data_IF_356788088722
#
_entry.id   IF_356788088722
#
_cell.length_a   1.000
_cell.length_b   1.000
_cell.length_c   1.000
_cell.angle_alpha   90.00
_cell.angle_beta   90.00
_cell.angle_gamma   90.00
#
_symmetry.space_group_name_H-M   'P 1'
#
loop_
_entity.id
_entity.type
_entity.pdbx_description
1 polymer ?
#
# COMPACT_ATOMS: atom_id res chain seq x y z
N UNK A 1 55.55 10.96 -0.59
CA UNK A 1 53.95 10.50 0.52
C UNK A 1 54.02 11.72 1.09
N UNK A 2 52.73 12.32 0.34
CA UNK A 2 52.32 13.99 0.91
C UNK A 2 51.33 14.36 1.90
N UNK A 3 52.13 15.40 2.86
CA UNK A 3 51.67 16.16 3.56
C UNK A 3 50.34 16.57 3.72
N UNK A 4 49.53 16.83 5.03
CA UNK A 4 48.04 17.64 5.02
C UNK A 4 48.40 19.05 4.03
N UNK A 5 46.89 19.61 3.94
CA UNK A 5 46.51 20.94 3.76
C UNK A 5 45.40 21.21 3.16
N UNK A 6 44.07 21.31 4.25
CA UNK A 6 43.40 22.78 4.28
C UNK A 6 42.79 23.11 2.72
N UNK A 7 41.68 23.31 3.10
CA UNK A 7 40.99 24.59 1.76
C UNK A 7 40.80 23.95 0.37
N UNK A 8 39.33 23.74 0.43
CA UNK A 8 38.44 24.15 -0.67
C UNK A 8 36.72 24.20 -0.29
N UNK A 9 36.26 24.71 0.51
CA UNK A 9 35.41 25.34 0.48
C UNK A 9 35.18 26.87 -0.84
N UNK A 10 34.89 26.44 -1.76
CA UNK A 10 34.18 27.74 -2.84
C UNK A 10 33.11 27.20 -4.04
N UNK A 11 32.19 27.67 -3.83
CA UNK A 11 30.92 27.81 -5.34
C UNK A 11 29.99 26.84 -5.58
N UNK A 12 29.19 27.29 -5.30
CA UNK A 12 27.59 27.19 -5.46
C UNK A 12 27.80 27.92 -6.59
N UNK A 13 26.41 27.85 -7.49
CA UNK A 13 25.92 28.98 -7.84
C UNK A 13 24.54 27.66 -8.36
N UNK A 14 23.16 28.18 -8.57
CA UNK A 14 22.12 28.81 -7.62
C UNK A 14 20.81 28.36 -7.97
N UNK A 15 20.09 28.23 -6.50
CA UNK A 15 18.65 27.65 -6.28
C UNK A 15 17.93 27.88 -7.23
N UNK A 16 17.00 27.30 -7.64
CA UNK A 16 15.69 27.54 -7.41
C UNK A 16 14.55 26.02 -7.29
N UNK A 17 14.35 25.79 -6.01
CA UNK A 17 12.69 25.47 -5.57
C UNK A 17 12.60 24.86 -4.50
N UNK A 18 12.22 25.95 -3.39
CA UNK A 18 12.06 25.48 -2.23
C UNK A 18 11.08 24.21 -1.77
N UNK A 19 11.50 22.96 -1.42
CA UNK A 19 10.87 22.20 -0.64
C UNK A 19 11.27 22.58 0.62
N UNK A 20 10.36 23.32 1.84
CA UNK A 20 10.58 22.78 3.28
C UNK A 20 9.86 21.39 3.02
N UNK A 21 10.53 20.41 3.74
CA UNK A 21 10.71 19.48 3.93
C UNK A 21 9.98 19.11 5.85
N UNK A 22 8.72 19.43 5.28
CA UNK A 22 7.52 19.57 7.01
C UNK A 22 7.67 17.87 7.22
N UNK A 23 7.92 17.46 7.85
CA UNK A 23 6.90 16.14 8.42
C UNK A 23 5.88 16.82 8.74
N UNK A 24 4.82 16.43 8.14
CA UNK A 24 3.59 16.00 8.48
C UNK A 24 2.95 14.27 9.19
N UNK A 25 2.98 14.29 10.26
CA UNK A 25 2.20 13.38 11.11
C UNK A 25 1.01 12.50 10.38
N UNK A 26 0.98 11.56 10.13
CA UNK A 26 -0.37 11.13 9.67
C UNK A 26 -1.38 11.05 10.33
N UNK A 27 -2.65 11.50 9.80
CA UNK A 27 -4.04 11.55 10.83
C UNK A 27 -4.39 10.09 11.41
N UNK A 28 -4.27 10.01 12.34
CA UNK A 28 -5.09 8.71 12.94
C UNK A 28 -6.31 8.45 12.59
N UNK A 29 -6.58 6.87 12.88
CA UNK A 29 -7.74 6.68 12.45
C UNK A 29 -8.84 6.93 13.57
N UNK A 30 -10.06 7.20 13.15
CA UNK A 30 -10.85 7.45 14.32
C UNK A 30 -10.98 6.20 15.33
N UNK A 31 -10.71 6.38 16.54
CA UNK A 31 -10.88 5.61 17.66
C UNK A 31 -11.39 5.62 18.67
N UNK A 32 -12.46 4.81 17.83
CA UNK A 32 -13.70 3.91 18.44
C UNK A 32 -13.12 2.89 18.88
N UNK A 33 -12.40 2.97 20.31
CA UNK A 33 -12.37 1.77 21.05
C UNK A 33 -12.40 2.58 22.59
N UNK A 34 -13.30 2.70 23.07
CA UNK A 34 -13.20 3.15 24.00
C UNK A 34 -12.35 2.32 25.56
N UNK A 35 -10.88 2.71 24.66
CA UNK A 35 -9.70 2.34 25.66
C UNK A 35 -9.91 2.80 27.34
N UNK A 36 -10.03 1.69 28.17
CA UNK A 36 -9.73 1.99 29.42
C UNK A 36 -9.28 3.34 29.63
N UNK A 37 -8.96 4.45 29.98
CA UNK A 37 -8.11 5.14 30.57
C UNK A 37 -6.85 4.19 31.11
N UNK A 38 -6.03 3.77 30.86
CA UNK A 38 -4.84 3.45 31.63
C UNK A 38 -4.39 4.79 33.12
N UNK A 39 -5.30 4.74 33.50
CA UNK A 39 -5.06 5.33 34.85
C UNK A 39 -3.87 4.87 35.49
N UNK A 40 -2.75 5.63 35.11
CA UNK A 40 -1.33 5.34 35.83
C UNK A 40 -1.50 5.49 37.44
N UNK A 41 -2.20 4.12 37.95
CA UNK A 41 -1.57 4.51 39.40
C UNK A 41 -0.75 3.15 39.51
N UNK A 42 0.12 3.49 39.01
CA UNK A 42 1.88 3.28 39.98
C UNK A 42 2.16 4.44 41.00
N UNK A 43 1.59 3.41 42.37
CA UNK A 43 2.11 4.30 43.43
C UNK A 43 3.41 4.07 43.29
N UNK A 44 4.07 5.20 43.05
CA UNK A 44 5.83 5.20 43.14
C UNK A 44 6.18 4.44 43.73
N UNK A 45 7.55 3.92 43.25
CA UNK A 45 8.33 3.01 44.01
C UNK A 45 8.26 3.29 46.04
N UNK A 46 7.46 2.91 46.61
CA UNK A 46 7.35 3.26 48.27
C UNK A 46 8.11 2.32 48.62
N UNK A 47 8.98 3.00 49.62
CA UNK A 47 10.09 2.09 49.79
C UNK A 47 9.33 1.72 51.38
N UNK A 48 9.22 0.55 51.80
CA UNK A 48 8.18 -0.22 52.55
C UNK A 48 8.98 0.17 54.01
N UNK A 49 10.07 0.17 54.38
CA UNK A 49 10.77 0.67 55.04
C UNK A 49 10.48 2.29 55.43
N UNK A 50 10.20 2.89 54.94
CA UNK A 50 9.91 4.49 54.76
C UNK A 50 8.33 4.67 55.90
N UNK A 51 7.71 3.65 55.99
CA UNK A 51 6.09 3.95 56.57
C UNK A 51 5.84 3.15 57.97
N UNK A 52 7.01 2.50 58.25
CA UNK A 52 6.73 2.33 59.24
C UNK A 52 6.90 3.11 60.80
N UNK A 53 5.57 3.32 61.31
CA UNK A 53 5.64 3.84 62.08
C UNK A 53 5.46 2.78 63.84
N UNK A 54 7.03 2.90 64.08
CA UNK A 54 6.84 2.18 65.73
C UNK A 54 6.06 2.51 66.26
N UNK A 55 5.71 4.14 66.38
CA UNK A 55 4.54 4.47 67.39
C UNK A 55 2.94 3.64 67.66
N UNK A 56 2.79 3.11 66.89
CA UNK A 56 1.11 2.02 66.47
C UNK A 56 1.49 0.99 66.93
N UNK A 57 2.98 0.34 66.84
CA UNK A 57 3.16 -1.26 67.60
C UNK A 57 3.48 -0.94 68.94
N UNK A 58 4.34 0.44 69.40
CA UNK A 58 4.09 0.54 70.52
C UNK A 58 2.99 0.57 71.63
N UNK A 59 1.64 1.36 70.68
CA UNK A 59 0.39 1.12 71.38
C UNK A 59 -0.48 0.14 71.61
N UNK A 60 0.30 -0.92 70.96
CA UNK A 60 -0.75 -2.44 70.80
C UNK A 60 0.00 -3.38 71.62
N UNK A 61 1.19 -2.79 71.92
CA UNK A 61 2.38 -3.65 73.28
C UNK A 61 1.97 -3.12 74.46
N UNK A 62 1.50 -1.55 74.58
CA UNK A 62 1.23 -1.05 75.94
C UNK A 62 -0.07 -1.64 76.72
N UNK A 63 -0.89 -2.56 76.44
CA UNK A 63 -1.77 -3.16 76.68
C UNK A 63 -1.57 -4.76 77.25
N UNK A 64 -0.59 -5.03 77.45
CA UNK A 64 -0.44 -6.11 77.49
C UNK A 64 0.59 -6.45 78.79
N UNK A 65 0.41 -7.36 79.63
CA UNK A 65 1.09 -7.42 80.95
C UNK A 65 2.32 -8.27 80.76
N UNK A 66 2.97 -8.18 81.64
CA UNK A 66 4.50 -8.74 81.23
C UNK A 66 4.68 -10.20 80.82
N UNK A 67 3.27 -11.54 81.83
CA UNK A 67 3.47 -12.54 81.42
C UNK A 67 2.96 -12.33 79.56
N UNK A 68 2.24 -11.70 79.28
CA UNK A 68 1.92 -11.31 78.12
C UNK A 68 3.14 -10.84 76.73
N UNK A 69 3.77 -10.52 77.05
CA UNK A 69 5.02 -9.83 76.34
C UNK A 69 6.29 -11.79 76.74
N UNK A 70 6.02 -11.83 77.91
CA UNK A 70 7.41 -13.44 78.07
C UNK A 70 6.68 -14.29 76.89
N UNK A 71 5.23 -14.55 77.06
CA UNK A 71 4.38 -15.70 76.12
C UNK A 71 4.93 -15.21 74.19
N UNK A 72 4.66 -13.65 74.04
CA UNK A 72 5.04 -13.27 72.88
C UNK A 72 6.29 -13.28 72.53
N UNK A 73 7.19 -13.13 73.07
CA UNK A 73 8.44 -13.32 72.80
C UNK A 73 9.17 -14.85 72.81
N UNK A 74 8.61 -15.26 73.38
CA UNK A 74 8.64 -17.12 73.17
C UNK A 74 7.86 -17.69 72.09
N UNK A 75 7.12 -17.41 71.34
CA UNK A 75 5.78 -17.71 70.29
C UNK A 75 6.20 -17.02 69.19
N UNK A 76 6.80 -17.11 68.27
CA UNK A 76 7.06 -16.41 66.98
C UNK A 76 5.54 -16.08 66.14
N UNK A 77 4.74 -17.19 66.40
CA UNK A 77 3.27 -17.08 65.66
C UNK A 77 2.66 -16.01 66.02
N UNK A 78 2.72 -15.95 67.31
CA UNK A 78 1.80 -14.62 68.32
C UNK A 78 2.11 -13.08 67.72
N UNK A 79 3.59 -13.48 67.85
CA UNK A 79 4.06 -12.29 67.25
C UNK A 79 4.03 -12.24 66.23
N UNK A 80 3.59 -12.20 65.17
CA UNK A 80 3.11 -12.47 63.63
C UNK A 80 2.06 -12.05 63.81
N UNK A 81 0.83 -12.73 64.39
CA UNK A 81 -0.23 -12.50 64.47
C UNK A 81 -0.42 -11.05 64.72
N UNK A 82 0.26 -10.87 65.69
CA UNK A 82 0.22 -9.32 65.96
C UNK A 82 0.60 -8.06 65.12
N UNK A 83 1.99 -8.78 64.19
CA UNK A 83 2.24 -7.75 63.31
C UNK A 83 1.51 -7.74 61.84
N UNK A 84 0.70 -8.95 61.95
CA UNK A 84 -0.27 -8.52 60.73
C UNK A 84 -1.53 -7.49 61.19
N UNK A 85 -1.66 -8.13 62.56
CA UNK A 85 -2.57 -6.51 63.41
C UNK A 85 -2.10 -5.41 63.18
N UNK A 86 -1.21 -4.98 62.60
CA UNK A 86 -0.77 -3.40 62.44
C UNK A 86 -1.39 -2.84 61.63
N UNK A 87 -2.10 -1.41 61.88
CA UNK A 87 -2.70 -0.80 60.99
C UNK A 87 -2.23 -0.42 59.41
N UNK A 88 -0.50 -0.59 59.60
CA UNK A 88 0.42 -0.16 58.73
C UNK A 88 0.15 -1.63 57.64
N UNK A 89 0.56 -2.63 58.23
CA UNK A 89 0.64 -3.99 57.24
C UNK A 89 -0.58 -4.38 56.62
N UNK A 90 -1.48 -4.23 58.10
CA UNK A 90 -3.53 -4.36 56.70
C UNK A 90 -3.48 -3.30 55.65
N UNK A 91 -2.91 -1.82 55.53
CA UNK A 91 -2.81 -1.19 54.62
C UNK A 91 -1.91 -1.82 53.34
N UNK A 92 -1.01 -2.18 53.77
CA UNK A 92 -0.33 -2.46 52.33
C UNK A 92 -0.67 -3.93 51.77
N UNK A 93 -1.44 -4.48 52.87
CA UNK A 93 -2.38 -6.14 52.28
C UNK A 93 -3.31 -5.84 50.95
N UNK A 94 -4.02 -4.73 51.80
CA UNK A 94 -4.62 -4.05 50.82
C UNK A 94 -4.22 -2.87 49.40
N UNK A 95 -3.66 -2.77 49.67
CA UNK A 95 -2.78 -2.05 48.37
C UNK A 95 -1.97 -3.51 47.80
N UNK A 96 -1.63 -4.08 47.84
CA UNK A 96 -1.00 -5.35 47.53
C UNK A 96 -2.03 -6.08 46.95
N UNK A 97 -3.74 -6.44 47.73
CA UNK A 97 -4.62 -6.92 47.06
C UNK A 97 -5.67 -6.09 45.96
N UNK A 98 -5.37 -4.46 45.85
CA UNK A 98 -5.97 -3.79 44.99
C UNK A 98 -4.86 -3.92 43.82
N UNK A 99 -3.75 -3.88 44.01
CA UNK A 99 -2.28 -4.18 42.87
C UNK A 99 -2.49 -5.70 41.78
N UNK A 100 -3.16 -6.72 42.84
CA UNK A 100 -3.57 -7.98 42.24
C UNK A 100 -4.52 -8.11 41.68
N UNK A 101 -5.75 -7.42 41.90
CA UNK A 101 -7.05 -7.35 41.32
C UNK A 101 -6.74 -6.69 40.07
N UNK A 102 -6.02 -5.20 40.15
CA UNK A 102 -5.50 -4.80 38.73
C UNK A 102 -5.02 -5.25 37.64
N UNK A 103 -4.00 -5.76 38.02
CA UNK A 103 -2.96 -6.44 37.29
C UNK A 103 -3.69 -7.41 36.65
N UNK A 104 -4.47 -8.47 37.65
CA UNK A 104 -5.41 -9.61 36.95
C UNK A 104 -6.70 -8.88 36.06
N UNK A 105 -7.18 -8.22 36.25
CA UNK A 105 -7.97 -7.47 35.30
C UNK A 105 -7.39 -6.84 34.17
N UNK A 106 -6.20 -6.05 34.31
CA UNK A 106 -5.24 -6.28 33.01
C UNK A 106 -4.77 -6.82 31.92
N UNK A 107 -4.61 -8.24 32.36
CA UNK A 107 -4.13 -9.61 32.28
C UNK A 107 -5.43 -10.09 31.26
N UNK A 108 -6.71 -9.89 32.09
CA UNK A 108 -7.31 -10.52 31.37
C UNK A 108 -8.50 -9.92 30.25
N UNK A 109 -8.13 -8.65 30.41
CA UNK A 109 -8.34 -7.54 29.51
C UNK A 109 -7.75 -7.93 27.98
N UNK A 110 -6.34 -7.40 28.20
CA UNK A 110 -4.98 -8.10 27.55
C UNK A 110 -5.66 -9.51 26.63
N UNK A 111 -5.84 -10.53 27.39
CA UNK A 111 -6.09 -11.86 26.79
C UNK A 111 -7.16 -11.91 25.80
N UNK A 112 -8.06 -10.62 26.31
CA UNK A 112 -9.47 -10.63 25.72
C UNK A 112 -8.99 -9.96 24.39
N UNK A 113 -8.53 -9.10 23.67
CA UNK A 113 -7.85 -8.74 23.24
C UNK A 113 -7.13 -8.89 21.96
N UNK A 114 -6.56 -10.60 22.14
CA UNK A 114 -5.62 -11.57 21.29
C UNK A 114 -6.96 -11.80 20.48
N UNK A 115 -7.64 -12.35 20.55
CA UNK A 115 -8.29 -12.78 19.25
C UNK A 115 -8.64 -12.42 18.45
N UNK A 116 -9.14 -11.07 18.70
CA UNK A 116 -9.42 -9.94 17.69
C UNK A 116 -8.09 -9.14 17.21
N UNK A 117 -7.12 -9.46 17.60
CA UNK A 117 -5.74 -8.42 16.59
C UNK A 117 -5.46 -10.06 16.03
N UNK A 118 -5.80 -11.06 16.97
CA UNK A 118 -4.52 -12.42 15.76
C UNK A 118 -5.99 -12.49 14.03
N UNK A 119 -7.44 -12.06 14.29
CA UNK A 119 -8.33 -11.82 13.30
C UNK A 119 -7.65 -11.04 12.52
N UNK A 120 -7.68 -9.62 12.81
CA UNK A 120 -7.15 -8.32 11.95
C UNK A 120 -6.17 -9.09 11.16
N UNK A 121 -4.94 -9.64 12.26
CA UNK A 121 -3.97 -10.23 11.40
C UNK A 121 -3.95 -10.82 10.15
N UNK A 122 -4.57 -12.37 10.71
CA UNK A 122 -5.07 -12.92 9.48
C UNK A 122 -5.83 -12.26 8.13
N UNK A 123 -6.77 -11.34 8.74
CA UNK A 123 -7.41 -10.99 7.82
C UNK A 123 -6.69 -9.85 6.30
N UNK A 124 -5.72 -9.28 7.28
CA UNK A 124 -4.43 -8.37 6.41
C UNK A 124 -3.95 -9.45 5.84
N UNK A 125 -2.93 -10.69 6.21
CA UNK A 125 -2.14 -11.36 5.54
C UNK A 125 -3.28 -12.37 4.27
N UNK A 126 -4.57 -12.37 4.46
CA UNK A 126 -5.25 -12.62 3.44
C UNK A 126 -5.43 -11.90 2.60
N UNK A 127 -5.93 -10.91 2.83
CA UNK A 127 -6.25 -9.26 1.71
C UNK A 127 -4.46 -9.41 0.87
N UNK A 128 -3.10 -9.53 1.68
CA UNK A 128 -2.23 -9.22 1.33
C UNK A 128 -1.57 -10.08 0.20
N UNK A 129 -2.31 -11.44 0.72
CA UNK A 129 -2.00 -12.77 -0.74
C UNK A 129 -3.27 -12.53 -1.77
N UNK A 130 -4.48 -12.00 -1.48
CA UNK A 130 -4.96 -11.86 -2.53
C UNK A 130 -4.48 -10.54 -3.81
N UNK A 131 -4.24 -9.63 -2.86
CA UNK A 131 -3.45 -8.59 -4.10
C UNK A 131 -2.30 -9.46 -4.91
N UNK A 132 -1.26 -9.86 -3.84
CA UNK A 132 -0.14 -10.57 -4.43
C UNK A 132 -0.94 -11.71 -5.73
N UNK A 133 -1.50 -11.97 -5.53
CA UNK A 133 -2.12 -13.57 -6.59
C UNK A 133 -2.68 -12.43 -7.71
N UNK A 134 -3.36 -11.29 -7.32
CA UNK A 134 -4.37 -10.34 -8.64
C UNK A 134 -3.28 -9.61 -9.25
N UNK A 135 -1.64 -9.54 -8.54
CA UNK A 135 -0.84 -8.86 -9.22
C UNK A 135 -0.23 -9.57 -10.57
N UNK A 136 0.19 -11.07 -9.67
CA UNK A 136 1.07 -12.29 -10.61
C UNK A 136 -0.12 -12.36 -11.42
N UNK A 137 -1.47 -12.69 -11.74
CA UNK A 137 -2.17 -12.90 -12.58
C UNK A 137 -2.61 -11.89 -13.95
N UNK A 138 -2.45 -10.64 -13.46
CA UNK A 138 -2.41 -9.14 -14.12
C UNK A 138 -0.74 -9.55 -14.90
N UNK A 139 0.33 -9.30 -14.00
CA UNK A 139 1.67 -9.76 -14.76
C UNK A 139 1.46 -10.87 -15.97
N UNK A 140 1.24 -11.75 -16.01
CA UNK A 140 0.83 -13.22 -16.64
C UNK A 140 0.09 -12.60 -17.78
N UNK A 141 -1.15 -11.61 -17.27
CA UNK A 141 -2.16 -11.42 -18.66
C UNK A 141 -1.31 -10.59 -19.40
N UNK A 142 -0.20 -9.59 -18.69
CA UNK A 142 0.78 -8.42 -19.52
C UNK A 142 0.94 -8.86 -20.34
N UNK A 143 2.15 -9.71 -19.94
CA UNK A 143 3.22 -10.66 -20.78
C UNK A 143 2.76 -11.52 -21.90
N UNK A 144 1.36 -12.07 -21.71
CA UNK A 144 0.43 -13.11 -22.75
C UNK A 144 0.15 -11.85 -24.24
N UNK A 145 -0.31 -10.57 -23.21
CA UNK A 145 -0.62 -9.54 -24.02
C UNK A 145 0.50 -8.95 -25.50
N UNK A 146 2.23 -8.66 -24.43
CA UNK A 146 3.01 -8.42 -25.14
C UNK A 146 3.80 -9.24 -25.68
N UNK A 147 3.56 -10.54 -25.65
CA UNK A 147 4.02 -11.78 -26.53
C UNK A 147 3.16 -11.54 -27.63
N UNK A 148 1.42 -11.64 -27.78
CA UNK A 148 0.67 -11.45 -28.62
C UNK A 148 1.70 -10.09 -29.64
N UNK A 149 1.82 -8.78 -29.39
CA UNK A 149 2.40 -7.55 -29.73
C UNK A 149 3.55 -7.74 -30.00
N UNK A 150 3.94 -8.12 -29.56
CA UNK A 150 5.72 -8.76 -30.05
C UNK A 150 6.01 -9.78 -31.43
N UNK A 151 4.83 -10.44 -31.44
CA UNK A 151 4.89 -11.51 -32.46
C UNK A 151 3.91 -10.81 -33.69
N UNK A 152 2.89 -9.73 -33.11
CA UNK A 152 2.81 -8.65 -34.29
C UNK A 152 3.62 -7.81 -35.38
N UNK A 153 4.04 -7.58 -35.85
CA UNK A 153 4.89 -6.64 -36.37
C UNK A 153 4.58 -5.76 -36.16
N UNK A 154 4.67 -4.30 -35.54
CA UNK A 154 4.59 -3.06 -35.37
C UNK A 154 4.03 -3.00 -36.87
N UNK A 155 2.29 -2.19 -36.75
CA UNK A 155 1.70 -1.62 -37.59
C UNK A 155 2.59 -0.86 -38.87
N UNK A 156 3.31 -0.13 -38.33
CA UNK A 156 4.46 0.51 -39.41
C UNK A 156 5.30 -0.06 -39.69
N UNK A 157 5.97 -1.23 -39.49
CA UNK A 157 6.51 -2.34 -39.85
C UNK A 157 5.64 -3.14 -40.98
N UNK A 158 4.45 -3.68 -40.83
CA UNK A 158 3.79 -4.05 -41.76
C UNK A 158 3.29 -2.64 -43.12
N UNK A 159 2.67 -2.05 -42.70
CA UNK A 159 2.64 -0.72 -43.67
C UNK A 159 3.72 -0.85 -44.59
N UNK A 160 5.15 -0.59 -44.33
CA UNK A 160 6.19 -0.66 -44.92
C UNK A 160 6.66 -1.85 -45.64
N UNK A 161 6.19 -2.87 -45.14
CA UNK A 161 6.05 -4.45 -45.70
C UNK A 161 5.26 -4.38 -47.20
N UNK A 162 3.93 -3.62 -46.70
CA UNK A 162 2.98 -3.66 -47.52
C UNK A 162 3.56 -2.26 -49.17
N UNK A 163 3.70 -1.78 -48.65
CA UNK A 163 4.47 -0.32 -49.23
C UNK A 163 5.41 -0.91 -50.21
N UNK A 164 6.41 -1.27 -49.72
CA UNK A 164 7.48 -2.25 -50.24
C UNK A 164 7.02 -3.51 -51.60
N UNK A 165 5.45 -4.33 -51.19
CA UNK A 165 5.37 -5.18 -51.94
C UNK A 165 4.57 -4.69 -52.97
N UNK A 166 4.11 -3.43 -52.87
CA UNK A 166 3.43 -2.06 -53.82
C UNK A 166 4.32 -1.68 -54.66
N UNK A 167 5.34 -1.52 -54.55
CA UNK A 167 6.25 -0.84 -55.18
C UNK A 167 6.92 -2.00 -56.74
N UNK A 168 7.14 -2.63 -55.69
CA UNK A 168 7.62 -4.49 -56.33
C UNK A 168 6.30 -4.75 -57.67
N UNK A 169 5.25 -4.92 -57.48
CA UNK A 169 4.36 -5.07 -58.35
C UNK A 169 3.99 -4.02 -58.81
N UNK A 170 4.57 -2.63 -59.21
CA UNK A 170 4.25 -1.83 -59.90
C UNK A 170 5.66 -1.59 -60.35
N UNK A 171 6.60 -2.58 -60.45
CA UNK A 171 7.70 -2.57 -60.97
C UNK A 171 7.60 -3.12 -62.19
N UNK A 172 7.35 -4.81 -61.57
CA UNK A 172 7.06 -5.67 -62.43
C UNK A 172 5.63 -5.65 -63.80
N UNK A 173 4.59 -4.71 -62.89
CA UNK A 173 3.61 -4.29 -64.14
C UNK A 173 4.89 -3.21 -65.33
N UNK A 174 5.72 -2.51 -64.80
CA UNK A 174 5.96 -1.32 -65.73
C UNK A 174 7.33 -2.45 -66.98
N UNK A 175 8.04 -3.26 -66.18
CA UNK A 175 8.71 -4.00 -66.65
C UNK A 175 8.25 -5.16 -68.08
N UNK A 176 6.88 -5.43 -67.85
CA UNK A 176 6.07 -6.00 -68.75
C UNK A 176 5.66 -4.73 -70.06
N UNK A 177 5.36 -3.83 -69.64
CA UNK A 177 4.97 -2.69 -70.55
C UNK A 177 6.42 -2.23 -71.28
N UNK A 178 7.57 -2.18 -70.80
CA UNK A 178 8.94 -1.79 -71.08
C UNK A 178 9.44 -3.03 -72.40
N UNK A 179 9.39 -4.41 -71.75
CA UNK A 179 9.49 -6.01 -72.61
C UNK A 179 8.27 -5.18 -73.63
N UNK A 180 7.31 -4.83 -73.97
CA UNK A 180 6.17 -4.73 -74.57
C UNK A 180 6.64 -2.98 -75.93
N UNK A 181 7.12 -2.55 -75.38
CA UNK A 181 7.53 -1.73 -75.94
C UNK A 181 8.73 -1.94 -76.50
N UNK A 182 10.01 -2.41 -76.63
CA UNK A 182 11.19 -2.90 -76.75
C UNK A 182 10.80 -4.10 -78.24
N UNK A 183 9.83 -4.81 -78.25
CA UNK A 183 9.16 -5.55 -78.96
C UNK A 183 9.83 -7.10 -78.53
N UNK A 184 10.03 -7.75 -77.40
CA UNK A 184 10.37 -8.71 -76.84
C UNK A 184 9.17 -9.45 -76.10
N UNK A 185 7.99 -8.65 -75.87
CA UNK A 185 6.38 -9.35 -76.06
C UNK A 185 5.73 -9.55 -76.99
N UNK A 186 4.88 -10.71 -77.29
CA UNK A 186 3.75 -10.62 -78.33
C UNK A 186 2.36 -9.74 -77.74
N UNK A 187 1.81 -9.26 -78.17
CA UNK A 187 0.41 -8.34 -78.14
C UNK A 187 -0.55 -9.15 -77.06
N UNK A 188 -0.61 -10.30 -77.52
CA UNK A 188 -2.19 -11.36 -77.01
C UNK A 188 -1.03 -11.87 -75.52
N UNK A 189 0.25 -12.47 -75.42
CA UNK A 189 0.84 -12.02 -74.05
C UNK A 189 0.85 -11.17 -73.03
N UNK A 190 1.39 -9.90 -73.74
CA UNK A 190 1.18 -8.59 -73.40
C UNK A 190 -0.31 -8.81 -72.27
N UNK A 191 -1.54 -8.51 -73.27
CA UNK A 191 -2.57 -8.37 -72.49
C UNK A 191 -3.33 -9.15 -71.41
N UNK A 192 -2.88 -10.52 -71.67
CA UNK A 192 -2.67 -11.65 -70.66
C UNK A 192 -2.15 -11.42 -69.51
N UNK A 193 -0.82 -10.70 -69.36
CA UNK A 193 0.11 -10.75 -67.87
C UNK A 193 -0.13 -9.51 -67.76
N UNK A 194 -0.47 -8.48 -68.36
CA UNK A 194 0.08 -7.00 -68.03
C UNK A 194 -1.40 -6.36 -67.28
N UNK A 195 -2.57 -6.68 -67.58
CA UNK A 195 -3.83 -6.41 -67.22
C UNK A 195 -3.92 -7.19 -66.05
N UNK A 196 -3.72 -7.98 -65.41
CA UNK A 196 -3.76 -8.69 -63.83
C UNK A 196 -2.84 -8.12 -63.18
N UNK A 197 -1.31 -7.96 -63.48
CA UNK A 197 -0.66 -7.45 -62.32
C UNK A 197 -0.88 -5.94 -62.38
N UNK A 198 -1.23 -5.04 -63.40
CA UNK A 198 -1.61 -3.34 -63.49
C UNK A 198 -2.92 -3.29 -62.38
N UNK A 199 -3.72 -4.16 -62.41
CA UNK A 199 -4.90 -4.47 -61.40
C UNK A 199 -4.28 -4.96 -60.26
N UNK A 200 -3.37 -5.64 -59.90
CA UNK A 200 -3.14 -6.35 -58.55
C UNK A 200 -2.17 -4.66 -58.21
N UNK A 201 -1.48 -4.17 -59.04
CA UNK A 201 -0.48 -3.07 -58.58
C UNK A 201 -1.21 -2.04 -57.98
N UNK A 202 -2.51 -1.64 -58.23
CA UNK A 202 -3.34 -0.65 -58.01
C UNK A 202 -4.09 -1.18 -56.42
N UNK A 203 -4.66 -2.35 -57.28
CA UNK A 203 -5.32 -2.66 -55.95
C UNK A 203 -4.27 -2.49 -54.44
N UNK A 204 -3.28 -3.16 -54.27
CA UNK A 204 -2.40 -3.06 -53.55
C UNK A 204 -2.04 -1.30 -53.36
N UNK A 205 -1.84 -0.27 -53.79
CA UNK A 205 -1.69 0.82 -53.63
C UNK A 205 -2.59 1.13 -52.68
N UNK A 206 -4.06 1.18 -53.18
CA UNK A 206 -4.69 1.19 -52.97
C UNK A 206 -5.19 1.12 -51.26
N UNK A 207 -4.85 -0.40 -50.91
CA UNK A 207 -4.53 -0.82 -49.56
C UNK A 207 -4.08 -0.36 -48.77
N UNK A 208 -2.61 0.04 -49.16
CA UNK A 208 -1.72 0.59 -48.49
C UNK A 208 -1.93 2.28 -48.30
N UNK A 209 -2.49 2.72 -49.19
CA UNK A 209 -3.21 4.22 -48.77
C UNK A 209 -3.99 3.74 -47.76
N UNK A 210 -5.41 3.09 -47.95
CA UNK A 210 -6.24 3.04 -46.50
C UNK A 210 -5.61 2.74 -45.43
N UNK A 211 -4.18 1.48 -45.37
CA UNK A 211 -3.86 1.02 -44.26
C UNK A 211 -3.41 2.25 -43.97
N UNK A 212 -2.59 3.30 -44.14
CA UNK A 212 -2.36 4.81 -43.60
C UNK A 212 -2.70 5.52 -43.41
N UNK A 213 -3.80 5.34 -43.66
CA UNK A 213 -4.82 6.54 -43.22
C UNK A 213 -5.49 5.65 -41.84
N UNK A 214 -5.93 4.83 -41.88
CA UNK A 214 -6.70 4.13 -40.88
C UNK A 214 -5.59 4.01 -39.48
N UNK A 215 -4.10 3.70 -39.46
CA UNK A 215 -2.69 4.37 -38.63
C UNK A 215 -3.13 5.47 -38.02
N UNK A 216 -3.19 6.48 -38.86
CA UNK A 216 -3.00 7.93 -38.49
C UNK A 216 -4.65 8.03 -37.71
N UNK A 217 -5.60 7.80 -38.39
CA UNK A 217 -6.69 8.31 -37.76
C UNK A 217 -6.41 7.58 -36.24
N UNK A 218 -5.93 5.85 -36.24
CA UNK A 218 -6.46 5.41 -34.96
C UNK A 218 -5.07 5.81 -33.81
N UNK A 219 -4.09 6.61 -34.14
CA UNK A 219 -2.87 7.40 -33.44
C UNK A 219 -3.77 8.66 -33.02
N UNK A 220 -4.43 8.84 -33.36
CA UNK A 220 -4.96 10.39 -32.50
C UNK A 220 -5.45 10.36 -31.17
N UNK A 221 -4.69 10.54 -30.58
CA UNK A 221 -5.93 10.41 -28.41
C UNK A 221 -6.84 11.06 -28.19
N UNK A 222 -7.51 10.58 -29.50
CA UNK A 222 -9.39 11.42 -29.06
C UNK A 222 -10.22 10.25 -29.94
N UNK A 223 -10.25 8.80 -29.33
CA UNK A 223 -11.16 8.17 -29.27
C UNK A 223 -11.83 7.75 -28.36
N UNK A 224 -13.22 8.80 -28.35
CA UNK A 224 -14.20 8.80 -27.54
C UNK A 224 -14.86 7.24 -27.70
N UNK A 225 -14.06 6.13 -27.08
CA UNK A 225 -15.37 5.03 -27.35
C UNK A 225 -16.54 4.91 -26.47
N UNK A 226 -17.35 5.89 -26.82
CA UNK A 226 -18.36 6.23 -25.90
C UNK A 226 -19.13 4.41 -25.43
N UNK A 227 -18.74 4.38 -24.63
CA UNK A 227 -19.93 3.10 -24.04
C UNK A 227 -21.38 3.38 -24.12
N UNK A 228 -22.43 2.09 -24.90
CA UNK A 228 -23.54 2.52 -24.40
C UNK A 228 -24.22 2.55 -22.83
N UNK A 229 -24.96 3.62 -23.05
CA UNK A 229 -25.52 4.13 -21.56
C UNK A 229 -26.07 3.33 -21.30
N UNK A 230 -25.77 2.37 -19.86
CA UNK A 230 -26.72 1.55 -19.27
C UNK A 230 -28.38 2.44 -18.78
N UNK A 231 -29.49 2.03 -19.49
CA UNK A 231 -30.41 2.82 -19.23
C UNK A 231 -30.85 2.97 -17.67
N UNK A 232 -31.18 4.37 -17.51
CA UNK A 232 -30.72 4.65 -15.54
C UNK A 232 -31.75 3.90 -15.04
N UNK A 233 -31.55 3.63 -13.64
CA UNK A 233 -32.42 2.93 -13.19
C UNK A 233 -33.18 4.10 -12.35
N UNK A 234 -34.72 3.92 -12.23
CA UNK A 234 -35.61 4.76 -11.66
C UNK A 234 -35.47 5.39 -9.92
N UNK A 235 -35.58 6.62 -9.83
CA UNK A 235 -35.27 7.72 -8.85
C UNK A 235 -35.92 6.91 -7.33
N UNK A 236 -35.93 6.36 -6.62
CA UNK A 236 -37.21 6.13 -5.63
C UNK A 236 -36.70 7.36 -4.51
N UNK A 237 -37.47 8.41 -4.67
CA UNK A 237 -38.39 9.25 -3.71
C UNK A 237 -37.01 9.25 -2.62
N UNK A 238 -36.86 11.21 -2.34
CA UNK A 238 -36.76 12.19 -1.76
C UNK A 238 -36.99 11.67 -0.07
N UNK A 239 -35.47 12.03 0.83
CA UNK A 239 -36.05 12.28 2.09
C UNK A 239 -35.24 14.23 2.17
N UNK A 240 -36.17 14.68 3.21
CA UNK A 240 -36.33 15.76 3.59
C UNK A 240 -34.66 16.16 3.86
N UNK A 241 -34.23 17.81 3.06
CA UNK A 241 -33.93 18.76 3.63
C UNK A 241 -33.46 18.82 4.87
N UNK A 242 -32.19 19.06 5.62
CA UNK A 242 -32.04 19.68 6.52
C UNK A 242 -30.78 21.03 6.44
N UNK A 243 -30.41 22.26 6.64
CA UNK A 243 -29.74 22.74 5.67
C UNK A 243 -28.38 23.83 6.63
N UNK A 244 -27.43 22.88 6.21
CA UNK A 244 -26.00 24.08 6.27
C UNK A 244 -25.26 23.02 5.26
N UNK A 245 -24.28 24.16 5.31
CA UNK A 245 -23.83 23.80 3.63
C UNK A 245 -21.80 22.92 3.95
N UNK A 246 -21.22 22.81 3.03
CA UNK A 246 -19.78 22.55 2.81
C UNK A 246 -19.58 22.01 1.45
N UNK A 247 -19.26 22.40 0.65
CA UNK A 247 -18.64 21.75 -0.65
C UNK A 247 -17.38 20.62 -0.34
N UNK A 248 -17.98 19.29 -0.28
CA UNK A 248 -17.09 18.36 -0.63
C UNK A 248 -16.01 18.45 -2.41
N UNK A 249 -14.86 18.52 -2.36
CA UNK A 249 -13.93 17.87 -3.46
C UNK A 249 -13.53 16.35 -3.38
N UNK A 250 -13.73 15.42 -4.52
CA UNK A 250 -12.94 14.80 -4.73
C UNK A 250 -10.95 15.02 -4.74
N UNK A 251 -10.49 13.92 -4.17
CA UNK A 251 -8.70 14.61 -4.47
C UNK A 251 -8.34 12.86 -5.83
N UNK A 252 -8.19 14.06 -6.69
CA UNK A 252 -7.30 13.24 -7.57
C UNK A 252 -6.35 12.38 -7.86
N UNK A 253 -5.90 10.92 -8.45
CA UNK A 253 -4.65 10.74 -8.39
C UNK A 253 -3.53 10.86 -8.03
N UNK A 254 -2.70 10.56 -7.24
CA UNK A 254 -1.23 10.59 -7.15
C UNK A 254 -0.52 9.34 -6.84
N UNK A 255 0.73 8.95 -7.62
CA UNK A 255 1.24 8.09 -7.96
C UNK A 255 1.23 7.46 -6.74
N UNK A 256 1.49 5.97 -6.02
CA UNK A 256 1.88 5.71 -5.08
C UNK A 256 3.32 4.73 -5.08
N UNK A 257 4.57 5.15 -5.70
CA UNK A 257 5.70 4.68 -5.72
C UNK A 257 5.50 3.32 -4.41
N UNK A 258 6.14 2.09 -5.33
CA UNK A 258 6.15 1.11 -4.72
C UNK A 258 7.41 1.30 -3.68
N UNK A 259 7.91 0.89 -2.48
CA UNK A 259 9.16 0.37 -1.59
C UNK A 259 9.11 -0.67 -1.93
N UNK A 260 10.52 -0.99 -2.03
CA UNK A 260 11.56 -1.72 -2.37
C UNK A 260 11.85 -2.62 -1.56
N UNK A 261 11.75 -4.11 -1.53
CA UNK A 261 12.34 -4.80 -0.45
C UNK A 261 14.05 -5.04 -0.38
N UNK A 262 14.55 -4.78 1.37
CA UNK A 262 15.53 -4.79 1.45
C UNK A 262 15.83 -6.45 1.90
N UNK A 263 16.89 -6.71 0.71
CA UNK A 263 17.72 -7.87 1.03
C UNK A 263 19.24 -7.90 2.13
N UNK A 264 18.16 -8.36 3.26
CA UNK A 264 20.01 -8.72 4.41
C UNK A 264 19.38 -10.33 4.14
N UNK A 265 20.72 -11.04 4.26
CA UNK A 265 21.32 -12.48 4.82
C UNK A 265 20.91 -12.48 6.16
N UNK A 266 20.84 -13.92 6.50
CA UNK A 266 21.08 -14.76 7.47
C UNK A 266 22.00 -15.89 7.26
#
# INVERSE_FOLDING_TARGET
MYQNFTEAYRSSPPNSFGVQNSYQPYPAPPTTTSIPSYTNHLPGSHNIMARMNEASAFELLQHLDKKDLQHLLNDDSKLKDLIEDLPQVRSLQVEHDDLVATNKSLAEYNLSLQPRLESLKNEVASKYEHINSLKTDLAESKARLDSILDGRQSLETMLALMQTETAKSEEESEQLADDFCSGQLAVEEFLSEYIPKRTQSHLRRIKSERFAELIREGSSPSGNWTLPSQPAAPAHSALPTYPHGHSTPYPTSVAIGMPQPSLYPR
#
